data_IF_976664354762
#
_entry.id   IF_976664354762
#
_cell.length_a   1.000
_cell.length_b   1.000
_cell.length_c   1.000
_cell.angle_alpha   90.00
_cell.angle_beta   90.00
_cell.angle_gamma   90.00
#
_symmetry.space_group_name_H-M   'P 1'
#
loop_
_entity.id
_entity.type
_entity.pdbx_description
1 polymer ?
#
# COMPACT_ATOMS: atom_id res chain seq x y z
N UNK A 1 15.92 -2.94 -66.71
CA UNK A 1 14.68 -3.57 -66.43
C UNK A 1 15.70 -4.01 -64.90
N UNK A 2 14.93 -4.84 -64.16
CA UNK A 2 15.44 -5.60 -62.80
C UNK A 2 15.63 -6.77 -63.24
N UNK A 3 16.57 -7.34 -62.92
CA UNK A 3 17.13 -8.68 -63.38
C UNK A 3 16.86 -9.87 -62.01
N UNK A 4 16.69 -10.98 -62.23
CA UNK A 4 16.23 -11.87 -61.38
C UNK A 4 16.73 -11.97 -59.74
N UNK A 5 18.35 -11.16 -60.11
CA UNK A 5 19.03 -11.28 -58.63
C UNK A 5 18.66 -10.07 -58.00
N UNK A 6 17.81 -8.71 -58.57
CA UNK A 6 17.09 -7.93 -57.91
C UNK A 6 15.80 -8.50 -57.40
N UNK A 7 15.21 -9.34 -57.85
CA UNK A 7 13.82 -9.87 -57.25
C UNK A 7 14.31 -10.70 -56.35
N UNK A 8 15.14 -11.67 -55.96
CA UNK A 8 15.64 -12.38 -55.11
C UNK A 8 16.19 -11.71 -53.62
N UNK A 9 16.58 -9.76 -54.34
CA UNK A 9 17.46 -9.16 -52.94
C UNK A 9 15.85 -9.15 -52.10
N UNK A 10 14.91 -8.31 -53.01
CA UNK A 10 13.71 -7.62 -52.68
C UNK A 10 12.90 -8.91 -51.92
N UNK A 11 12.78 -10.14 -52.13
CA UNK A 11 12.26 -11.07 -51.30
C UNK A 11 12.67 -11.67 -49.70
N UNK A 12 13.61 -11.35 -49.93
CA UNK A 12 14.53 -11.91 -49.13
C UNK A 12 14.58 -10.50 -47.98
N UNK A 13 14.66 -9.22 -48.97
CA UNK A 13 14.78 -8.27 -47.82
C UNK A 13 12.83 -7.79 -47.35
N UNK A 14 12.03 -8.04 -47.72
CA UNK A 14 10.65 -8.03 -47.29
C UNK A 14 10.81 -9.27 -46.71
N UNK A 15 9.92 -8.80 -45.52
CA UNK A 15 9.06 -9.88 -44.08
C UNK A 15 7.96 -10.37 -44.68
N UNK A 16 8.37 -11.64 -44.68
CA UNK A 16 7.06 -12.65 -45.07
C UNK A 16 5.51 -12.73 -44.67
N UNK A 17 4.81 -12.91 -44.77
CA UNK A 17 3.21 -12.93 -44.18
C UNK A 17 3.18 -13.50 -42.71
N UNK A 18 4.17 -14.95 -42.44
CA UNK A 18 4.17 -15.34 -41.09
C UNK A 18 5.02 -14.63 -40.69
N UNK A 19 5.93 -13.34 -41.06
CA UNK A 19 6.91 -12.66 -40.30
C UNK A 19 5.97 -11.45 -39.67
N UNK A 20 4.90 -11.07 -40.46
CA UNK A 20 4.19 -10.02 -39.85
C UNK A 20 3.10 -10.52 -39.00
N UNK A 21 2.81 -12.10 -39.02
CA UNK A 21 1.37 -12.52 -38.18
C UNK A 21 2.33 -12.66 -36.85
N UNK A 22 4.17 -12.69 -36.65
CA UNK A 22 4.12 -12.78 -35.10
C UNK A 22 4.70 -11.36 -34.54
N UNK A 23 4.25 -10.52 -35.75
CA UNK A 23 4.47 -8.76 -34.88
C UNK A 23 3.24 -8.84 -34.05
N UNK A 24 2.98 -7.89 -32.68
CA UNK A 24 1.94 -8.26 -31.98
C UNK A 24 0.91 -7.48 -32.40
N UNK A 25 0.02 -7.76 -32.96
CA UNK A 25 -1.11 -6.53 -34.03
C UNK A 25 -1.80 -5.81 -32.93
N UNK A 26 -2.53 -4.70 -33.47
CA UNK A 26 -2.93 -3.72 -32.91
C UNK A 26 -3.81 -4.45 -31.62
N UNK A 27 -4.49 -5.08 -31.91
CA UNK A 27 -5.97 -5.99 -31.26
C UNK A 27 -5.03 -6.54 -30.21
N UNK A 28 -4.40 -7.19 -30.07
CA UNK A 28 -3.41 -7.60 -28.92
C UNK A 28 -2.59 -6.26 -27.60
N UNK A 29 -2.22 -5.63 -28.60
CA UNK A 29 -1.95 -4.01 -27.79
C UNK A 29 -2.99 -3.36 -27.11
N UNK A 30 -4.14 -2.90 -27.68
CA UNK A 30 -4.98 -2.93 -27.26
C UNK A 30 -5.69 -3.57 -25.69
N UNK A 31 -5.34 -4.68 -26.40
CA UNK A 31 -6.10 -5.39 -24.60
C UNK A 31 -5.19 -5.32 -23.88
N UNK A 32 -3.78 -5.71 -24.04
CA UNK A 32 -2.56 -5.36 -23.06
C UNK A 32 -2.58 -3.83 -22.23
N UNK A 33 -3.15 -3.23 -23.03
CA UNK A 33 -3.59 -1.59 -22.71
C UNK A 33 -4.60 -1.38 -21.58
N UNK A 34 -5.40 -2.11 -21.92
CA UNK A 34 -6.37 -2.28 -21.34
C UNK A 34 -6.23 -3.26 -19.47
N UNK A 35 -5.34 -3.70 -19.78
CA UNK A 35 -5.13 -4.97 -18.73
C UNK A 35 -4.30 -3.90 -17.57
N UNK A 36 -3.36 -3.49 -18.62
CA UNK A 36 -2.59 -2.17 -17.91
C UNK A 36 -3.02 -1.48 -16.64
N UNK A 37 -4.01 -0.67 -18.17
CA UNK A 37 -5.18 0.37 -17.18
C UNK A 37 -5.82 -0.46 -15.30
N UNK A 38 -6.64 -1.20 -15.88
CA UNK A 38 -7.22 -2.12 -14.68
C UNK A 38 -6.65 -2.24 -13.67
N UNK A 39 -5.28 -2.88 -13.48
CA UNK A 39 -4.03 -3.00 -13.15
C UNK A 39 -3.89 -2.01 -11.97
N UNK A 40 -3.51 -0.83 -12.79
CA UNK A 40 -3.13 0.21 -12.15
C UNK A 40 -3.91 0.91 -11.62
N UNK A 41 -5.32 0.86 -12.19
CA UNK A 41 -6.27 1.72 -11.38
C UNK A 41 -6.69 0.40 -9.67
N UNK A 42 -6.41 -0.97 -9.85
CA UNK A 42 -6.88 -1.78 -8.87
C UNK A 42 -5.56 -1.52 -7.55
N UNK A 43 -3.97 -0.97 -8.40
CA UNK A 43 -3.30 -0.39 -7.27
C UNK A 43 -3.48 0.42 -6.98
N UNK A 44 -3.94 1.87 -7.51
CA UNK A 44 -4.49 3.23 -6.95
C UNK A 44 -5.10 2.87 -5.46
N UNK A 45 -6.36 2.01 -5.93
CA UNK A 45 -7.55 1.73 -4.60
C UNK A 45 -7.14 1.23 -3.63
N UNK A 46 -6.21 -0.14 -3.93
CA UNK A 46 -5.14 -0.65 -3.05
C UNK A 46 -4.68 0.37 -2.32
N UNK A 47 -4.22 1.39 -2.63
CA UNK A 47 -2.95 2.18 -1.88
C UNK A 47 -3.79 3.31 -1.44
N UNK A 48 -4.93 3.40 -1.86
CA UNK A 48 -6.13 4.68 -1.35
C UNK A 48 -6.38 4.04 0.19
N UNK A 49 -7.03 2.42 0.01
CA UNK A 49 -7.25 1.81 1.06
C UNK A 49 -6.13 1.65 2.01
N UNK A 50 -4.79 1.42 1.95
CA UNK A 50 -3.95 1.12 3.13
C UNK A 50 -3.92 2.74 3.29
N UNK A 51 -3.74 3.71 2.77
CA UNK A 51 -3.33 5.06 3.54
C UNK A 51 -4.71 4.98 4.56
N UNK A 52 -6.20 5.08 3.96
CA UNK A 52 -6.79 5.37 4.95
C UNK A 52 -6.97 4.13 6.44
N UNK A 53 -5.87 3.37 6.44
CA UNK A 53 -6.29 2.05 6.88
C UNK A 53 -4.95 2.89 8.33
N UNK A 54 -3.76 3.13 7.29
CA UNK A 54 -2.27 3.79 8.43
C UNK A 54 -3.45 4.92 8.91
N UNK A 55 -3.97 5.83 8.44
CA UNK A 55 -4.50 6.98 9.09
C UNK A 55 -5.16 6.98 10.44
N UNK A 56 -6.27 5.76 10.16
CA UNK A 56 -7.22 5.51 11.34
C UNK A 56 -6.43 4.43 12.25
N UNK A 57 -5.42 3.92 11.97
CA UNK A 57 -4.33 2.99 13.03
C UNK A 57 -3.43 4.08 13.78
N UNK A 58 -2.98 5.32 13.13
CA UNK A 58 -2.42 6.19 13.58
C UNK A 58 -3.54 6.90 14.60
N UNK A 59 -4.85 7.01 14.72
CA UNK A 59 -5.62 8.18 15.53
C UNK A 59 -6.03 6.99 16.82
N UNK A 60 -6.30 5.77 16.44
CA UNK A 60 -6.11 4.60 17.57
C UNK A 60 -5.43 4.61 18.40
N UNK A 61 -3.94 4.77 18.14
CA UNK A 61 -3.02 4.41 19.00
C UNK A 61 -2.53 6.14 19.89
N UNK A 62 -3.01 6.79 18.78
CA UNK A 62 -3.27 8.40 19.87
C UNK A 62 -3.87 8.74 20.62
N UNK A 63 -5.08 8.05 20.38
CA UNK A 63 -6.50 8.28 21.36
C UNK A 63 -6.14 7.22 22.47
N UNK A 64 -5.17 5.90 22.58
CA UNK A 64 -5.28 4.87 23.71
C UNK A 64 -4.19 5.92 24.55
N UNK A 65 -2.84 6.20 23.64
CA UNK A 65 -2.19 6.96 24.32
C UNK A 65 -2.40 8.27 25.35
N UNK A 66 -3.60 8.81 24.77
CA UNK A 66 -4.30 9.82 25.54
C UNK A 66 -4.72 9.15 26.95
N UNK A 67 -5.71 8.20 26.58
CA UNK A 67 -6.26 7.14 27.68
C UNK A 67 -5.42 6.81 28.56
N UNK A 68 -3.92 5.95 28.25
CA UNK A 68 -3.31 5.99 29.50
C UNK A 68 -2.76 6.78 29.97
N UNK A 69 -2.21 7.94 29.52
CA UNK A 69 -1.39 9.12 30.24
C UNK A 69 -2.76 9.42 31.87
N UNK A 70 -3.84 9.69 30.85
CA UNK A 70 -5.09 9.84 32.11
C UNK A 70 -5.54 8.96 33.14
N UNK A 71 -4.98 7.60 32.56
CA UNK A 71 -5.19 6.51 34.00
C UNK A 71 -3.78 6.61 34.76
N UNK A 72 -3.00 6.53 33.97
CA UNK A 72 -1.36 6.74 34.84
C UNK A 72 -1.71 7.95 35.95
N UNK A 73 -2.26 9.38 35.33
CA UNK A 73 -2.36 10.53 35.97
C UNK A 73 -3.34 10.22 37.06
N UNK A 74 -4.39 9.13 37.07
CA UNK A 74 -5.33 8.86 38.06
C UNK A 74 -4.89 7.76 39.01
N UNK A 75 -3.73 7.07 38.99
CA UNK A 75 -3.34 6.04 39.70
C UNK A 75 -2.30 6.80 40.37
N UNK A 76 -1.60 7.70 40.43
CA UNK A 76 -1.09 8.21 40.68
C UNK A 76 -1.14 9.25 41.85
N UNK A 77 -2.68 9.78 41.68
CA UNK A 77 -3.36 10.62 42.41
C UNK A 77 -3.89 10.20 43.33
N UNK A 78 -4.46 8.39 43.40
CA UNK A 78 -4.66 7.66 43.98
C UNK A 78 -3.77 7.28 45.10
N UNK A 79 -2.82 6.63 44.51
CA UNK A 79 -1.17 6.36 45.59
C UNK A 79 -1.24 7.24 46.32
N UNK A 80 -1.27 8.57 46.19
CA UNK A 80 -0.85 9.88 46.85
C UNK A 80 -2.16 10.24 47.67
N UNK A 81 -3.71 9.90 47.76
CA UNK A 81 -4.57 9.63 48.23
C UNK A 81 -4.54 8.30 49.27
N UNK A 82 -3.91 7.32 48.97
CA UNK A 82 -3.74 6.60 49.98
C UNK A 82 -2.41 6.57 50.82
N UNK A 83 -1.73 7.18 50.42
CA UNK A 83 -0.41 7.46 51.49
C UNK A 83 -0.92 8.86 52.85
N UNK A 84 -1.64 9.97 52.05
CA UNK A 84 -2.27 10.75 52.70
C UNK A 84 -3.57 10.57 53.89
N UNK A 85 -4.17 9.41 53.59
CA UNK A 85 -4.94 8.48 54.50
C UNK A 85 -4.17 7.72 55.58
N UNK A 86 -3.30 7.07 54.83
CA UNK A 86 -2.62 6.03 56.06
C UNK A 86 -1.81 6.64 56.87
N UNK A 87 -1.20 7.87 56.26
CA UNK A 87 -0.16 9.24 57.77
C UNK A 87 -1.62 9.69 58.38
N UNK A 88 -2.70 9.72 58.25
CA UNK A 88 -3.53 10.30 59.24
C UNK A 88 -4.11 9.36 60.20
N UNK A 89 -4.36 7.75 59.64
CA UNK A 89 -4.79 6.70 60.65
C UNK A 89 -3.77 6.22 61.21
N UNK A 90 -2.26 7.11 61.51
CA UNK A 90 -1.12 6.15 61.52
C UNK A 90 -1.07 4.87 61.27
N UNK A 91 -1.45 4.49 60.20
CA UNK A 91 -1.27 3.16 59.21
C UNK A 91 0.07 3.07 58.69
N UNK A 92 0.97 2.16 58.54
CA UNK A 92 1.62 1.57 57.71
C UNK A 92 1.28 0.53 56.45
N UNK A 93 1.28 1.58 55.31
CA UNK A 93 1.43 0.84 54.55
C UNK A 93 2.24 -0.14 53.88
N UNK A 94 2.11 -1.44 53.57
CA UNK A 94 3.25 -2.21 53.38
C UNK A 94 2.79 -3.22 51.86
N UNK A 95 3.53 -3.64 51.05
CA UNK A 95 3.84 -3.79 49.83
C UNK A 95 3.49 -5.44 49.89
#
# INVERSE_FOLDING_TARGET
>A
MLDDKDIQKLKEALATKEDLAKIVTLDEFDRFKVEVKQDLDGLRESVQALIISVDKLVKAVTDMHEEYVIITGKVDRHEKWFHLIADKLGIKLEY
#
